data_IF_976274535995
#
_entry.id   IF_976274535995
#
_cell.length_a   1.000
_cell.length_b   1.000
_cell.length_c   1.000
_cell.angle_alpha   90.00
_cell.angle_beta   90.00
_cell.angle_gamma   90.00
#
_symmetry.space_group_name_H-M   'P 1'
#
loop_
_entity.id
_entity.type
_entity.pdbx_description
1 polymer ?
#
# COMPACT_ATOMS: atom_id res chain seq x y z
N UNK A 1 -44.94 53.47 13.99
CA UNK A 1 -45.36 51.88 13.96
C UNK A 1 -44.88 51.70 12.53
N UNK A 2 -44.13 52.26 11.78
CA UNK A 2 -43.30 51.98 10.27
C UNK A 2 -41.82 51.28 10.44
N UNK A 3 -41.71 51.28 11.70
CA UNK A 3 -39.90 50.74 11.94
C UNK A 3 -40.60 49.07 12.50
N UNK A 4 -41.35 49.01 13.03
CA UNK A 4 -42.16 47.57 13.67
C UNK A 4 -42.55 46.70 12.60
N UNK A 5 -42.87 47.41 11.11
CA UNK A 5 -43.32 46.38 10.24
C UNK A 5 -42.31 46.31 9.73
N UNK A 6 -41.13 47.15 9.37
CA UNK A 6 -40.04 46.60 8.42
C UNK A 6 -39.33 45.22 9.36
N UNK A 7 -39.01 45.43 10.79
CA UNK A 7 -38.61 44.50 11.57
C UNK A 7 -39.08 43.06 11.45
N UNK A 8 -40.58 43.12 11.54
CA UNK A 8 -41.07 41.89 11.14
C UNK A 8 -41.30 41.52 10.03
N UNK A 9 -40.85 42.21 8.24
CA UNK A 9 -40.88 41.39 7.07
C UNK A 9 -39.21 40.98 7.03
N UNK A 10 -38.35 41.37 7.71
CA UNK A 10 -36.83 41.23 7.71
C UNK A 10 -37.02 39.99 8.61
N UNK A 11 -37.64 39.89 9.48
CA UNK A 11 -37.51 38.56 10.17
C UNK A 11 -38.01 37.21 8.89
N UNK A 12 -39.43 37.97 9.35
CA UNK A 12 -40.32 36.68 7.45
C UNK A 12 -39.49 35.75 6.90
N UNK A 13 -38.83 37.50 5.84
CA UNK A 13 -37.70 36.98 4.60
C UNK A 13 -36.58 36.01 5.12
N UNK A 14 -35.39 36.10 6.08
CA UNK A 14 -34.64 35.10 6.66
C UNK A 14 -35.15 34.05 7.04
N UNK A 15 -36.71 33.84 7.91
CA UNK A 15 -37.41 32.68 7.87
C UNK A 15 -37.12 32.07 7.02
N UNK A 16 -37.43 32.26 5.71
CA UNK A 16 -38.05 32.15 4.93
C UNK A 16 -37.18 31.33 3.63
N UNK A 17 -35.64 32.07 4.06
CA UNK A 17 -34.21 31.19 3.15
C UNK A 17 -33.95 30.24 4.09
N UNK A 18 -33.96 30.46 5.47
CA UNK A 18 -33.25 29.42 6.35
C UNK A 18 -34.13 28.12 6.27
N UNK A 19 -35.71 28.13 5.66
CA UNK A 19 -36.54 26.91 5.55
C UNK A 19 -36.63 26.36 4.29
N UNK A 20 -35.77 27.30 3.66
CA UNK A 20 -35.15 27.00 2.21
C UNK A 20 -34.17 26.21 2.14
N UNK A 21 -33.24 25.74 2.94
CA UNK A 21 -32.10 24.96 2.61
C UNK A 21 -32.52 23.24 2.69
N UNK A 22 -33.28 23.52 1.67
CA UNK A 22 -33.49 21.97 0.78
C UNK A 22 -32.32 21.25 0.59
N UNK A 23 -31.85 19.99 1.33
CA UNK A 23 -30.70 19.45 1.26
C UNK A 23 -30.21 19.01 -0.57
N UNK A 24 -31.41 18.97 -1.09
CA UNK A 24 -31.13 18.95 -2.92
C UNK A 24 -30.24 20.44 -2.88
N UNK A 25 -30.29 21.19 -2.77
CA UNK A 25 -29.10 22.37 -3.16
C UNK A 25 -27.80 22.33 -3.02
N UNK A 26 -27.45 21.78 -1.66
CA UNK A 26 -26.30 21.43 -1.05
C UNK A 26 -25.62 20.31 -1.66
N UNK A 27 -26.13 19.38 -2.15
CA UNK A 27 -26.12 17.89 -2.87
C UNK A 27 -25.94 18.15 -4.69
N UNK A 28 -26.64 19.38 -5.29
CA UNK A 28 -26.00 19.77 -6.22
C UNK A 28 -24.73 20.25 -6.69
N UNK A 29 -23.98 20.88 -5.85
CA UNK A 29 -22.75 21.35 -6.03
C UNK A 29 -21.56 20.32 -5.57
N UNK A 30 -22.17 19.12 -4.88
CA UNK A 30 -21.12 17.78 -4.87
C UNK A 30 -20.94 17.49 -6.16
N UNK A 31 -19.62 17.54 -6.81
CA UNK A 31 -19.07 16.43 -8.36
C UNK A 31 -19.79 15.07 -8.06
N UNK A 32 -20.92 14.44 -8.96
CA UNK A 32 -20.84 13.03 -8.48
C UNK A 32 -19.65 12.42 -8.20
N UNK A 33 -19.60 11.74 -6.94
CA UNK A 33 -18.38 11.13 -6.64
C UNK A 33 -18.72 9.86 -7.76
N UNK A 34 -17.81 9.41 -9.07
CA UNK A 34 -17.92 7.96 -9.55
C UNK A 34 -17.67 7.39 -8.70
N UNK A 35 -18.30 5.95 -8.44
CA UNK A 35 -17.58 4.76 -7.94
C UNK A 35 -16.00 4.64 -7.89
N UNK A 36 -15.37 4.41 -6.74
CA UNK A 36 -13.81 3.90 -7.07
C UNK A 36 -14.26 2.64 -8.17
N UNK A 37 -12.68 2.82 -9.02
CA UNK A 37 -13.05 1.53 -10.29
C UNK A 37 -12.45 0.52 -9.61
N UNK A 38 -12.62 -0.82 -9.64
CA UNK A 38 -12.84 -2.00 -8.88
C UNK A 38 -12.99 -3.33 -9.76
N UNK A 39 -12.05 -4.20 -9.63
CA UNK A 39 -12.19 -5.51 -10.56
C UNK A 39 -12.23 -6.98 -9.70
N UNK A 40 -11.99 -7.97 -10.01
CA UNK A 40 -11.23 -9.26 -9.39
C UNK A 40 -12.70 -9.68 -8.35
N UNK A 41 -12.20 -10.72 -7.50
CA UNK A 41 -12.51 -11.14 -6.27
C UNK A 41 -10.84 -11.61 -5.41
N UNK A 42 -11.62 -11.33 -4.08
CA UNK A 42 -10.40 -12.19 -3.56
C UNK A 42 -11.02 -12.98 -2.11
N UNK A 43 -10.58 -13.49 -1.53
CA UNK A 43 -10.61 -14.09 -0.13
C UNK A 43 -10.20 -13.66 1.38
N UNK A 44 -9.08 -12.56 0.84
CA UNK A 44 -7.82 -12.29 1.81
C UNK A 44 -8.62 -11.66 3.07
N UNK A 45 -10.03 -11.30 2.96
CA UNK A 45 -10.40 -10.60 4.19
C UNK A 45 -10.39 -11.61 5.52
N UNK A 46 -9.68 -10.84 6.66
CA UNK A 46 -10.45 -11.29 7.75
C UNK A 46 -11.69 -11.66 8.56
N UNK A 47 -12.48 -10.71 7.84
CA UNK A 47 -13.95 -10.82 8.26
C UNK A 47 -14.97 -11.92 6.90
N UNK A 48 -14.37 -12.52 6.19
CA UNK A 48 -14.86 -13.66 5.18
C UNK A 48 -15.79 -12.95 4.61
N UNK A 49 -15.77 -11.27 4.16
CA UNK A 49 -16.13 -10.61 3.48
C UNK A 49 -15.37 -10.71 1.58
N UNK A 50 -16.16 -11.04 0.79
CA UNK A 50 -15.59 -10.72 -0.76
C UNK A 50 -15.24 -9.46 -0.73
N UNK A 51 -13.92 -8.94 -1.01
CA UNK A 51 -13.35 -7.57 -1.42
C UNK A 51 -13.23 -7.48 -2.99
N UNK A 52 -13.46 -6.82 -3.69
CA UNK A 52 -12.86 -6.23 -5.14
C UNK A 52 -11.53 -5.51 -4.58
N UNK A 53 -10.62 -5.68 -5.95
CA UNK A 53 -9.13 -5.38 -6.06
C UNK A 53 -9.36 -3.44 -6.60
N UNK A 54 -8.89 -2.65 -5.87
CA UNK A 54 -9.13 -1.00 -6.47
C UNK A 54 -7.37 -0.86 -6.83
N UNK A 55 -7.34 0.33 -6.99
CA UNK A 55 -5.64 0.76 -6.87
C UNK A 55 -4.99 1.21 -6.26
N UNK A 56 -4.14 0.88 -5.90
CA UNK A 56 -3.68 1.43 -4.45
C UNK A 56 -2.79 2.70 -4.66
N UNK A 57 -2.51 3.23 -4.18
CA UNK A 57 -1.04 4.64 -3.89
C UNK A 57 0.33 4.38 -4.57
N UNK A 58 0.53 5.44 -4.74
CA UNK A 58 1.94 5.67 -4.99
C UNK A 58 2.69 5.83 -3.52
N UNK A 59 2.56 5.97 -2.79
CA UNK A 59 2.97 6.26 -0.88
C UNK A 59 3.58 4.24 -0.70
N UNK A 60 2.53 3.68 -0.75
CA UNK A 60 2.41 2.59 -0.32
C UNK A 60 3.96 2.13 -1.52
N UNK A 61 4.04 2.28 -2.96
CA UNK A 61 4.96 2.12 -3.52
C UNK A 61 6.14 2.53 -3.44
N UNK A 62 6.04 3.74 -2.74
CA UNK A 62 7.10 4.48 -2.42
C UNK A 62 7.81 3.68 -1.33
N UNK A 63 7.04 3.59 -0.35
CA UNK A 63 7.80 2.50 0.56
C UNK A 63 8.42 1.05 0.10
N UNK A 64 8.43 0.18 -0.80
CA UNK A 64 8.92 -0.60 -1.47
C UNK A 64 10.62 -0.28 -2.48
N UNK A 65 9.88 1.16 -3.07
CA UNK A 65 11.66 1.82 -3.35
C UNK A 65 12.58 1.99 -2.66
N UNK A 66 12.02 2.66 -1.38
CA UNK A 66 13.00 3.11 -0.36
C UNK A 66 13.39 1.59 0.88
N UNK A 67 12.66 0.67 0.19
CA UNK A 67 13.17 -0.48 0.93
C UNK A 67 14.37 -1.36 0.00
N UNK A 68 14.20 -1.09 -1.42
CA UNK A 68 14.93 -1.49 -2.59
C UNK A 68 16.36 -0.74 -1.97
N UNK A 69 16.36 0.51 -1.58
CA UNK A 69 17.37 1.38 -1.65
C UNK A 69 18.18 1.62 -0.42
N UNK A 70 17.14 1.06 0.65
CA UNK A 70 18.02 0.65 1.61
C UNK A 70 18.90 -0.81 1.65
N UNK A 71 18.74 -1.50 1.16
CA UNK A 71 18.70 -3.42 1.01
C UNK A 71 19.65 -3.01 0.18
N UNK A 72 20.10 -1.80 -1.53
CA UNK A 72 21.29 -2.02 -2.18
C UNK A 72 22.53 -1.61 -1.60
N UNK A 73 21.82 -0.74 -0.38
CA UNK A 73 22.90 0.11 0.40
C UNK A 73 23.53 -1.09 1.41
N UNK A 74 22.75 -2.12 1.51
CA UNK A 74 23.14 -3.21 2.76
C UNK A 74 23.07 -2.43 4.30
N UNK A 75 21.88 -1.37 3.99
CA UNK A 75 21.77 -0.63 5.50
C UNK A 75 20.58 -1.39 6.23
N UNK A 76 21.10 -2.61 7.02
CA UNK A 76 20.41 -3.72 7.48
C UNK A 76 19.47 -2.77 9.11
N UNK A 77 20.01 -1.77 9.33
CA UNK A 77 19.21 -1.18 10.40
C UNK A 77 18.01 -0.63 10.14
N UNK A 78 18.15 0.33 8.61
CA UNK A 78 17.70 0.81 7.63
C UNK A 78 16.42 -0.03 7.13
N UNK A 79 16.67 -1.07 6.85
CA UNK A 79 16.23 -2.52 6.41
C UNK A 79 15.07 -2.76 7.85
N UNK A 80 15.55 -3.12 8.73
CA UNK A 80 14.20 -3.42 10.16
C UNK A 80 13.57 -1.57 10.41
N UNK A 81 14.12 -0.96 10.14
CA UNK A 81 13.68 0.46 10.71
C UNK A 81 12.59 0.62 9.42
N UNK A 82 11.96 -0.20 8.81
CA UNK A 82 10.89 0.03 7.96
C UNK A 82 10.03 -1.61 8.17
N UNK A 83 10.16 -2.47 8.76
CA UNK A 83 9.56 -3.76 9.06
C UNK A 83 8.61 -3.25 10.08
N UNK A 84 7.50 -3.93 10.41
CA UNK A 84 6.39 -4.10 11.50
C UNK A 84 7.29 -5.24 12.19
N UNK A 85 7.11 -4.49 13.82
CA UNK A 85 8.30 -5.52 14.91
C UNK A 85 7.27 -6.99 14.87
N UNK A 86 6.01 -6.80 14.30
CA UNK A 86 5.25 -8.77 14.10
C UNK A 86 5.20 -9.07 12.23
N UNK A 87 5.91 -8.34 11.80
CA UNK A 87 6.60 -9.12 10.31
C UNK A 87 6.78 -10.25 10.12
N UNK A 88 5.96 -10.69 8.91
CA UNK A 88 6.25 -11.84 8.45
C UNK A 88 6.58 -12.24 6.66
N UNK A 89 7.87 -13.03 6.93
CA UNK A 89 8.62 -12.87 5.66
C UNK A 89 8.29 -14.79 5.12
N UNK A 90 8.17 -14.61 4.23
CA UNK A 90 7.73 -16.21 3.47
C UNK A 90 8.71 -15.76 2.27
N UNK A 91 9.52 -16.74 2.46
CA UNK A 91 10.47 -16.93 2.09
C UNK A 91 10.74 -18.17 0.58
N UNK A 92 11.25 -17.50 -0.38
CA UNK A 92 11.34 -18.32 -1.90
C UNK A 92 11.57 -19.75 -1.28
N UNK A 93 12.17 -20.51 -0.82
CA UNK A 93 12.43 -21.61 -0.19
C UNK A 93 11.03 -22.35 0.91
N UNK A 94 9.95 -21.78 1.13
CA UNK A 94 9.27 -21.78 1.67
C UNK A 94 9.09 -21.98 3.34
N UNK A 95 10.06 -21.26 3.97
CA UNK A 95 10.63 -20.78 5.28
C UNK A 95 9.20 -19.61 5.93
N UNK A 96 9.02 -20.05 6.98
CA UNK A 96 8.13 -18.45 7.51
C UNK A 96 9.22 -18.25 8.21
N UNK A 97 9.97 -16.50 8.59
CA UNK A 97 10.54 -15.96 9.48
C UNK A 97 9.98 -15.23 9.67
N UNK A 98 10.34 -14.79 11.40
CA UNK A 98 10.24 -13.47 12.15
C UNK A 98 10.73 -12.29 11.79
N UNK A 99 10.96 -11.60 12.17
CA UNK A 99 11.72 -10.60 11.97
C UNK A 99 13.05 -10.60 12.16
N UNK A 100 13.41 -11.08 13.83
CA UNK A 100 14.56 -11.21 14.23
C UNK A 100 15.15 -12.14 13.63
N UNK A 101 14.83 -13.63 13.07
CA UNK A 101 15.32 -14.74 12.08
C UNK A 101 15.55 -14.05 10.72
N UNK A 102 14.86 -13.19 10.14
CA UNK A 102 14.68 -12.18 8.61
C UNK A 102 16.01 -11.82 8.73
N UNK A 103 15.76 -10.95 9.92
CA UNK A 103 17.13 -9.73 10.17
C UNK A 103 18.88 -10.64 10.15
N UNK A 104 18.41 -11.76 10.55
CA UNK A 104 19.84 -12.12 10.86
C UNK A 104 20.27 -13.10 9.77
N UNK A 105 19.19 -14.21 9.05
CA UNK A 105 19.45 -14.35 7.91
C UNK A 105 20.15 -12.87 6.60
N UNK A 106 19.88 -12.20 6.02
CA UNK A 106 20.03 -11.44 5.55
C UNK A 106 21.26 -10.54 5.30
N UNK A 107 21.62 -10.07 7.11
CA UNK A 107 22.79 -9.64 7.49
C UNK A 107 23.77 -10.58 7.36
N UNK A 108 23.77 -11.66 7.76
CA UNK A 108 25.02 -12.96 7.85
C UNK A 108 24.90 -13.26 6.17
N UNK A 109 24.15 -13.43 5.00
CA UNK A 109 23.73 -13.85 3.86
C UNK A 109 24.72 -11.96 2.99
N UNK A 110 26.24 -12.23 3.22
CA UNK A 110 26.36 -10.90 3.01
C UNK A 110 26.61 -11.35 1.45
N UNK A 111 25.90 -11.11 0.43
CA UNK A 111 25.32 -11.07 -0.90
C UNK A 111 26.25 -10.05 -1.65
N UNK A 112 27.70 -9.96 -1.13
CA UNK A 112 28.49 -9.49 -2.27
C UNK A 112 28.51 -10.25 -3.91
N UNK A 113 28.21 -10.92 -4.13
CA UNK A 113 27.78 -12.34 -5.68
C UNK A 113 26.61 -11.56 -5.94
N UNK A 114 25.66 -11.43 -5.31
CA UNK A 114 24.19 -10.66 -5.98
C UNK A 114 23.82 -8.74 -6.49
N UNK A 115 23.32 -9.38 -7.65
CA UNK A 115 23.25 -8.20 -8.11
C UNK A 115 21.55 -7.94 -8.41
N UNK A 116 21.16 -6.75 -7.86
CA UNK A 116 19.56 -6.63 -7.80
C UNK A 116 19.25 -5.57 -9.09
N UNK A 117 18.11 -5.77 -9.69
CA UNK A 117 17.49 -5.07 -10.53
C UNK A 117 15.91 -4.64 -10.35
N UNK A 118 15.34 -3.73 -9.58
CA UNK A 118 14.24 -3.29 -9.66
C UNK A 118 13.58 -2.60 -10.79
N UNK A 119 12.68 -4.05 -11.43
CA UNK A 119 12.19 -4.07 -12.66
C UNK A 119 10.74 -2.95 -12.17
N UNK A 120 9.97 -2.46 -11.64
CA UNK A 120 9.44 -2.18 -11.21
C UNK A 120 8.10 -3.00 -10.40
N UNK A 121 7.31 -1.96 -9.97
CA UNK A 121 6.24 -2.19 -8.76
C UNK A 121 4.58 -1.87 -9.38
N UNK A 122 3.53 -1.91 -8.49
CA UNK A 122 1.94 -1.31 -8.24
C UNK A 122 1.68 -1.91 -7.33
N UNK A 123 0.50 -1.17 -7.20
CA UNK A 123 -0.48 -0.79 -5.63
C UNK A 123 -1.73 -1.48 -6.24
N UNK A 124 -1.96 -2.48 -5.02
CA UNK A 124 -3.76 -2.51 -5.22
C UNK A 124 -4.10 -2.44 -3.28
N UNK A 125 -5.41 -2.04 -3.33
CA UNK A 125 -6.32 -1.80 -2.09
C UNK A 125 -7.40 -2.24 -2.24
N UNK A 126 -7.98 -3.36 -1.20
CA UNK A 126 -8.88 -4.01 -1.16
C UNK A 126 -9.87 -3.40 -0.43
N UNK A 127 -9.41 -1.94 0.39
CA UNK A 127 -10.40 -1.18 1.41
C UNK A 127 -9.93 -0.03 1.41
N UNK A 128 -10.05 1.08 0.52
CA UNK A 128 -9.15 2.17 0.72
C UNK A 128 -9.53 2.92 1.88
N UNK A 129 -10.63 2.35 2.78
CA UNK A 129 -11.14 3.15 4.13
C UNK A 129 -10.35 2.98 5.14
N UNK A 130 -10.34 1.63 5.07
CA UNK A 130 -9.54 0.51 6.39
C UNK A 130 -7.73 0.76 6.69
N UNK A 131 -7.37 1.41 5.09
CA UNK A 131 -5.73 1.50 5.14
C UNK A 131 -5.00 -0.02 4.87
N UNK A 132 -3.90 -0.09 4.54
CA UNK A 132 -3.24 -1.24 4.45
C UNK A 132 -3.23 -1.39 2.67
N UNK A 133 -2.02 -1.61 2.04
CA UNK A 133 -1.72 -1.86 0.85
C UNK A 133 -1.28 -2.99 0.53
N UNK A 134 -1.50 -4.07 -1.05
CA UNK A 134 -0.56 -4.89 -1.46
C UNK A 134 0.12 -4.32 -2.24
N UNK A 135 1.33 -4.03 -2.45
CA UNK A 135 2.32 -3.55 -3.30
C UNK A 135 3.15 -5.08 -4.01
N UNK A 136 3.38 -4.97 -5.24
CA UNK A 136 3.91 -6.10 -6.20
C UNK A 136 5.03 -5.53 -6.59
N UNK A 137 5.86 -6.06 -6.52
CA UNK A 137 7.12 -5.89 -7.05
C UNK A 137 7.93 -6.65 -7.77
N UNK A 138 8.67 -6.68 -9.07
CA UNK A 138 9.26 -7.69 -9.50
C UNK A 138 11.15 -6.88 -9.42
N UNK A 139 11.63 -8.29 -9.82
CA UNK A 139 12.79 -8.06 -9.68
C UNK A 139 13.29 -9.24 -10.57
N UNK A 140 14.79 -8.56 -11.06
CA UNK A 140 15.70 -9.48 -11.69
C UNK A 140 17.25 -9.54 -10.61
N UNK A 141 17.82 -10.55 -10.80
CA UNK A 141 18.46 -11.19 -9.96
C UNK A 141 19.77 -11.89 -10.33
N UNK A 142 20.79 -11.77 -9.99
CA UNK A 142 22.14 -12.38 -10.83
C UNK A 142 22.79 -12.67 -9.47
N UNK A 143 23.41 -13.96 -9.49
CA UNK A 143 24.25 -14.39 -8.32
C UNK A 143 25.26 -15.17 -8.95
N UNK A 144 26.83 -14.63 -8.63
CA UNK A 144 27.75 -15.26 -9.54
C UNK A 144 28.69 -15.85 -7.86
N UNK A 145 28.83 -16.88 -8.31
CA UNK A 145 29.48 -18.02 -7.38
C UNK A 145 30.76 -18.44 -8.27
N UNK A 146 31.93 -18.29 -7.63
CA UNK A 146 33.31 -18.63 -8.79
C UNK A 146 32.87 -17.97 -9.77
N UNK A 147 32.49 -19.00 -11.12
CA UNK A 147 32.46 -18.49 -12.55
C UNK A 147 30.99 -19.03 -13.10
N UNK A 148 30.47 -19.69 -12.06
CA UNK A 148 29.40 -19.61 -12.38
C UNK A 148 27.90 -18.74 -11.94
N UNK A 149 27.58 -18.36 -12.96
CA UNK A 149 26.50 -17.12 -12.75
C UNK A 149 24.83 -18.16 -12.57
N UNK A 150 23.90 -17.81 -11.62
CA UNK A 150 22.29 -17.50 -11.80
C UNK A 150 22.23 -16.26 -11.47
N UNK A 151 20.83 -17.16 -12.83
CA UNK A 151 19.97 -15.90 -12.84
C UNK A 151 18.35 -16.30 -12.44
N UNK A 152 17.88 -15.77 -11.62
CA UNK A 152 16.59 -15.63 -11.32
C UNK A 152 15.55 -14.12 -11.61
N UNK A 153 14.43 -14.55 -11.89
CA UNK A 153 13.55 -13.53 -11.70
C UNK A 153 12.71 -13.58 -10.71
N UNK A 154 12.12 -12.23 -9.58
CA UNK A 154 11.72 -12.82 -8.29
C UNK A 154 9.99 -12.11 -8.47
N UNK A 155 9.15 -12.28 -8.05
CA UNK A 155 8.53 -11.27 -7.53
C UNK A 155 8.29 -11.69 -6.27
N UNK A 156 7.80 -10.42 -5.44
CA UNK A 156 7.50 -9.93 -4.26
C UNK A 156 6.51 -9.41 -3.98
N UNK A 157 5.75 -9.58 -2.62
CA UNK A 157 4.57 -9.27 -2.59
C UNK A 157 4.51 -8.42 -0.95
N UNK A 158 4.38 -7.60 -0.91
CA UNK A 158 4.66 -6.79 0.17
C UNK A 158 3.06 -6.83 0.71
N UNK A 159 2.66 -6.39 2.17
CA UNK A 159 1.36 -5.90 2.73
C UNK A 159 1.97 -4.75 3.87
N UNK A 160 1.34 -3.18 3.02
CA UNK A 160 1.82 -2.25 4.00
C UNK A 160 0.74 -1.82 4.85
N UNK A 161 1.18 -1.56 6.07
CA UNK A 161 0.14 -0.43 6.94
C UNK A 161 0.90 0.23 7.58
N UNK A 162 0.45 1.54 7.62
CA UNK A 162 1.61 2.89 8.04
C UNK A 162 2.62 3.02 7.83
N UNK A 163 2.73 2.64 6.73
CA UNK A 163 4.26 3.04 5.76
C UNK A 163 5.44 1.94 6.57
N UNK A 164 5.23 0.89 7.05
CA UNK A 164 5.47 0.19 7.18
C UNK A 164 4.54 -1.66 6.69
N UNK A 165 6.31 -3.06 6.18
CA UNK A 165 5.94 -3.78 6.07
C UNK A 165 5.64 -4.72 7.15
N UNK A 166 4.64 -5.23 6.85
CA UNK A 166 3.84 -6.19 8.21
C UNK A 166 3.87 -7.38 7.52
N UNK A 167 3.93 -7.97 5.83
CA UNK A 167 3.77 -9.00 5.02
C UNK A 167 5.33 -9.17 3.75
N UNK A 168 5.68 -10.14 3.66
CA UNK A 168 6.87 -9.80 2.30
C UNK A 168 6.50 -11.21 2.29
N UNK A 169 6.30 -11.42 1.05
CA UNK A 169 6.42 -12.54 0.39
C UNK A 169 7.31 -12.89 -0.75
N UNK A 170 8.35 -13.82 -1.28
CA UNK A 170 8.87 -13.82 -1.81
C UNK A 170 8.70 -14.86 -2.92
N UNK A 171 8.71 -14.98 -4.17
CA UNK A 171 8.25 -15.89 -5.31
C UNK A 171 9.76 -15.96 -6.39
N UNK A 172 10.40 -16.96 -6.35
CA UNK A 172 11.25 -17.17 -7.77
C UNK A 172 11.15 -18.22 -8.40
N UNK A 173 11.90 -17.85 -9.82
CA UNK A 173 11.91 -18.30 -11.03
C UNK A 173 13.31 -18.43 -11.40
N UNK A 174 14.03 -19.58 -11.38
CA UNK A 174 15.55 -19.64 -11.99
C UNK A 174 15.30 -19.35 -13.33
N UNK A 175 16.12 -18.32 -14.13
CA UNK A 175 16.47 -18.29 -15.57
C UNK A 175 17.56 -19.40 -16.09
N UNK A 176 17.38 -19.75 -17.42
CA UNK A 176 18.21 -20.56 -17.91
C UNK A 176 19.16 -19.63 -19.12
#
# INVERSE_FOLDING_TARGET
MKNLKLIFTIAILTAFVYSCNNSAVQRMMEEPVEPERSVGFTNWSDDGAEYKFHLGTDEAVQVVRDLDEVWTNQDWEGVRAMLSDTAKFYWRNGNVLSVDEFMTQISSDSTGSATWKFNGAFSVDLDPTRGGEHVHAAFSVSTKTDSIIENRDLIERYYIIDGKVVTWHQFSLDVK
#
